data_IF_795792395058
#
_entry.id   IF_795792395058
#
_cell.length_a   1.000
_cell.length_b   1.000
_cell.length_c   1.000
_cell.angle_alpha   90.00
_cell.angle_beta   90.00
_cell.angle_gamma   90.00
#
_symmetry.space_group_name_H-M   'P 1'
#
loop_
_entity.id
_entity.type
_entity.pdbx_description
1 polymer ?
#
# COMPACT_ATOMS: atom_id res chain seq x y z
N UNK A 1 -1.84 -0.65 14.51
CA UNK A 1 -1.94 0.38 14.16
C UNK A 1 -3.43 0.49 13.53
N UNK A 2 -4.77 1.42 13.69
CA UNK A 2 -5.59 0.95 12.70
C UNK A 2 -5.57 1.99 12.11
N UNK A 3 -5.39 3.43 12.10
CA UNK A 3 -5.36 4.20 11.45
C UNK A 3 -3.97 5.02 11.25
N UNK A 4 -3.49 5.91 10.37
CA UNK A 4 -2.06 6.33 9.93
C UNK A 4 -2.79 7.73 9.89
N UNK A 5 -2.23 8.44 10.29
CA UNK A 5 -2.16 10.44 9.98
C UNK A 5 -1.52 10.53 9.00
N UNK A 6 -2.20 11.31 8.00
CA UNK A 6 -1.49 12.33 6.82
C UNK A 6 -0.43 13.46 7.42
N UNK A 7 0.42 13.81 6.97
CA UNK A 7 0.53 14.97 7.04
C UNK A 7 -0.46 16.70 6.83
N UNK A 8 -1.13 15.76 5.94
CA UNK A 8 -2.03 16.78 5.59
C UNK A 8 -3.52 17.07 6.53
N UNK A 9 -3.48 16.19 8.05
CA UNK A 9 -4.62 16.33 8.67
C UNK A 9 -5.19 15.38 8.56
N UNK A 10 -5.53 14.91 7.63
CA UNK A 10 -6.33 13.58 7.59
C UNK A 10 -6.02 12.11 8.40
N UNK A 11 -7.08 11.30 8.58
CA UNK A 11 -6.91 9.91 8.73
C UNK A 11 -6.72 9.52 7.81
N UNK A 12 -6.48 8.27 7.40
CA UNK A 12 -6.00 7.19 6.59
C UNK A 12 -6.45 5.75 7.43
N UNK A 13 -7.70 5.21 6.71
CA UNK A 13 -7.96 3.89 7.39
C UNK A 13 -7.18 3.07 6.78
N UNK A 14 -6.15 2.53 7.45
CA UNK A 14 -5.28 1.14 6.95
C UNK A 14 -6.14 -0.18 7.42
N UNK A 15 -6.94 -0.31 8.17
CA UNK A 15 -7.24 -1.57 8.55
C UNK A 15 -9.11 -1.72 8.74
N UNK A 16 -9.71 -2.76 8.17
CA UNK A 16 -11.13 -2.74 8.36
C UNK A 16 -11.60 -3.53 7.34
N UNK A 17 -12.45 -3.21 5.94
CA UNK A 17 -13.21 -3.40 4.92
C UNK A 17 -11.94 -4.53 4.29
N UNK A 18 -12.48 -5.34 3.57
CA UNK A 18 -11.60 -6.24 3.11
C UNK A 18 -12.14 -6.84 1.59
N UNK A 19 -11.58 -6.60 0.07
CA UNK A 19 -10.68 -5.26 0.38
C UNK A 19 -10.94 -3.97 0.33
N UNK A 20 -9.90 -3.57 1.32
CA UNK A 20 -9.79 -1.77 1.60
C UNK A 20 -9.57 -1.00 0.37
N UNK A 21 -10.75 -0.54 0.28
CA UNK A 21 -10.73 0.56 -1.07
C UNK A 21 -9.67 1.86 -1.08
N UNK A 22 -8.88 1.74 -0.08
CA UNK A 22 -7.81 2.45 0.37
C UNK A 22 -6.75 2.14 -0.29
N UNK A 23 -6.13 0.81 -0.02
CA UNK A 23 -5.15 0.17 -0.10
C UNK A 23 -4.59 -0.14 -1.57
N UNK A 24 -4.03 -0.02 -2.08
CA UNK A 24 -3.22 -0.55 -3.34
C UNK A 24 -2.11 -1.07 -3.07
N UNK A 25 -2.16 -2.37 -3.84
CA UNK A 25 -0.65 -3.55 -3.69
C UNK A 25 0.34 -3.04 -4.99
N UNK A 26 1.74 -2.76 -4.16
CA UNK A 26 2.55 -2.21 -5.41
C UNK A 26 3.39 -3.64 -5.44
N UNK A 27 4.27 -4.00 -6.54
CA UNK A 27 4.83 -5.32 -6.47
C UNK A 27 6.08 -4.58 -7.77
N UNK A 28 7.33 -4.65 -7.27
CA UNK A 28 8.35 -4.19 -8.26
C UNK A 28 7.89 -5.06 -9.98
N UNK A 29 8.45 -4.66 -10.90
CA UNK A 29 8.25 -5.42 -12.16
C UNK A 29 9.44 -6.50 -12.18
N UNK A 30 10.44 -6.26 -11.39
CA UNK A 30 11.27 -7.57 -11.26
C UNK A 30 11.33 -8.74 -10.23
N UNK A 31 10.16 -8.57 -9.02
CA UNK A 31 9.06 -9.53 -8.61
C UNK A 31 8.07 -9.87 -9.41
N UNK A 32 7.60 -9.16 -10.12
CA UNK A 32 6.32 -9.53 -11.06
C UNK A 32 6.44 -10.77 -11.85
N UNK A 33 7.72 -10.91 -12.39
CA UNK A 33 8.12 -11.54 -13.41
C UNK A 33 8.75 -12.55 -12.92
N UNK A 34 8.85 -13.25 -11.74
CA UNK A 34 8.85 -14.31 -11.26
C UNK A 34 7.65 -15.08 -10.87
N UNK A 35 6.46 -14.63 -11.62
CA UNK A 35 5.56 -15.42 -11.92
C UNK A 35 5.15 -15.54 -13.57
N UNK A 36 4.59 -16.89 -12.55
CA UNK A 36 4.87 -17.84 -14.43
C UNK A 36 3.60 -18.63 -14.47
N UNK A 37 3.00 -18.54 -15.80
CA UNK A 37 2.19 -19.47 -16.46
C UNK A 37 0.75 -19.68 -15.10
N UNK A 38 -0.01 -20.55 -14.57
CA UNK A 38 -1.15 -20.37 -13.89
C UNK A 38 -0.97 -20.15 -12.53
N UNK A 39 -0.85 -18.88 -11.90
CA UNK A 39 -0.45 -18.44 -10.54
C UNK A 39 -1.27 -18.35 -9.19
N UNK A 40 -1.12 -18.91 -8.11
CA UNK A 40 -2.22 -18.39 -7.37
C UNK A 40 -2.09 -16.42 -6.60
N UNK A 41 -3.80 -16.44 -6.80
CA UNK A 41 -3.90 -15.00 -6.54
C UNK A 41 -3.11 -14.44 -5.12
N UNK A 42 -3.17 -14.89 -3.92
CA UNK A 42 -3.02 -15.00 -3.06
C UNK A 42 -1.36 -14.89 -2.99
N UNK A 43 -0.43 -15.69 -3.72
CA UNK A 43 1.20 -15.37 -3.72
C UNK A 43 1.68 -14.41 -4.37
N UNK A 44 0.87 -14.29 -5.65
CA UNK A 44 0.90 -12.20 -5.85
C UNK A 44 0.66 -11.54 -4.86
N UNK A 45 -0.31 -11.67 -3.79
CA UNK A 45 -0.92 -10.53 -3.48
C UNK A 45 0.33 -10.41 -2.09
N UNK A 46 0.73 -11.76 -1.48
CA UNK A 46 1.55 -11.85 -0.42
C UNK A 46 2.73 -11.05 -0.99
N UNK A 47 3.39 -11.35 -2.31
CA UNK A 47 4.81 -10.55 -2.63
C UNK A 47 4.41 -9.03 -3.12
N UNK A 48 3.16 -8.71 -2.92
CA UNK A 48 3.00 -6.90 -3.26
C UNK A 48 3.50 -6.14 -1.38
N UNK A 49 3.71 -4.76 -1.81
CA UNK A 49 3.46 -4.01 -0.72
C UNK A 49 2.63 -3.19 -0.48
N UNK A 50 2.43 -3.13 0.22
CA UNK A 50 0.98 -2.04 1.04
C UNK A 50 1.21 -0.87 0.32
N UNK A 51 0.49 -0.14 -0.04
CA UNK A 51 0.58 1.09 -0.04
C UNK A 51 -1.26 1.77 0.31
N UNK A 52 -1.31 3.31 0.27
CA UNK A 52 -2.30 3.91 0.57
C UNK A 52 -2.00 5.55 0.39
N UNK A 53 -3.50 5.83 -0.48
CA UNK A 53 -3.14 6.99 -1.38
C UNK A 53 -4.20 7.78 0.17
N UNK A 54 -3.68 9.12 0.22
CA UNK A 54 -4.56 10.25 0.70
C UNK A 54 -5.32 10.67 0.13
N UNK A 55 -7.11 10.65 0.09
CA UNK A 55 -7.73 11.38 -0.75
C UNK A 55 -8.27 12.92 -0.72
N UNK A 56 -7.64 13.61 0.73
CA UNK A 56 -7.52 14.24 0.99
C UNK A 56 -6.11 15.66 0.13
N UNK A 57 -4.64 15.08 -0.13
CA UNK A 57 -3.97 15.57 -0.49
C UNK A 57 -3.02 14.66 -1.45
N UNK A 58 -3.34 13.56 -1.87
CA UNK A 58 -2.54 12.62 -2.97
C UNK A 58 -1.69 12.60 -2.69
N UNK A 59 -0.81 12.30 -1.29
CA UNK A 59 0.15 12.06 -1.08
C UNK A 59 0.07 10.16 -0.44
N UNK A 60 0.76 9.45 -0.95
CA UNK A 60 1.14 8.07 -0.67
C UNK A 60 2.07 7.71 0.19
N UNK A 61 1.63 6.57 0.77
CA UNK A 61 2.27 6.33 2.48
C UNK A 61 2.16 4.56 2.20
N UNK A 62 3.90 4.58 1.72
CA UNK A 62 4.09 3.10 1.74
C UNK A 62 4.95 2.26 1.98
N UNK A 63 4.27 1.06 2.76
CA UNK A 63 4.71 0.02 3.62
C UNK A 63 6.04 -0.64 3.59
N UNK A 64 7.09 -0.33 3.03
CA UNK A 64 8.33 -1.32 2.17
C UNK A 64 8.52 -2.30 3.44
N UNK A 65 8.63 -2.27 4.86
CA UNK A 65 8.89 -3.07 5.33
C UNK A 65 7.72 -3.81 6.03
N UNK A 66 6.29 -4.15 5.44
CA UNK A 66 5.38 -4.11 6.24
C UNK A 66 4.33 -3.49 6.95
N UNK A 67 3.51 -3.51 7.53
CA UNK A 67 2.46 -3.31 8.86
C UNK A 67 3.31 -3.16 10.26
N UNK A 68 4.14 -3.88 10.00
CA UNK A 68 5.29 -3.70 11.48
C UNK A 68 6.10 -2.30 11.31
N UNK A 69 6.62 -2.15 10.10
CA UNK A 69 7.67 -1.04 9.76
C UNK A 69 6.99 0.46 9.56
N UNK A 70 7.68 1.53 9.74
CA UNK A 70 7.44 2.48 9.83
C UNK A 70 7.13 3.05 8.16
N UNK A 71 5.89 3.31 7.52
CA UNK A 71 5.42 3.75 6.57
C UNK A 71 6.27 4.95 5.78
N UNK A 72 6.52 4.82 4.83
CA UNK A 72 7.58 6.49 4.19
C UNK A 72 6.20 6.94 3.41
N UNK A 73 6.17 8.65 3.43
CA UNK A 73 5.41 9.17 2.88
C UNK A 73 5.91 10.36 1.65
N UNK A 74 5.28 9.91 0.72
CA UNK A 74 5.27 10.56 -0.51
C UNK A 74 4.54 11.61 -1.00
N UNK A 75 5.03 12.44 -1.26
CA UNK A 75 3.74 13.83 -2.29
C UNK A 75 3.84 13.76 -3.50
N UNK A 76 2.67 13.90 -3.85
CA UNK A 76 3.03 14.67 -5.57
C UNK A 76 3.52 15.98 -6.06
N UNK A 77 4.74 15.85 -6.84
CA UNK A 77 4.96 16.94 -7.52
C UNK A 77 4.13 17.67 -8.37
N UNK A 78 3.98 19.11 -7.93
CA UNK A 78 3.40 20.04 -8.92
C UNK A 78 4.69 21.03 -8.94
#
# INVERSE_FOLDING_TARGET
MTKLSCECGRSIRIFGEIPNPLEWKIISDSDFDRFQGAVDAEDVYRACISMFRCHGCGRLWVYWGGFEGTPVCYRPEG
#
